data_IF_768651225293
#
_entry.id   IF_768651225293
#
_cell.length_a   1.000
_cell.length_b   1.000
_cell.length_c   1.000
_cell.angle_alpha   90.00
_cell.angle_beta   90.00
_cell.angle_gamma   90.00
#
_symmetry.space_group_name_H-M   'P 1'
#
loop_
_entity.id
_entity.type
_entity.pdbx_description
1 polymer ?
#
# COMPACT_ATOMS: atom_id res chain seq x y z
N UNK A 1 2.25 18.28 27.17
CA UNK A 1 1.21 16.52 26.65
C UNK A 1 1.57 16.46 25.62
N UNK A 2 1.98 15.53 24.99
CA UNK A 2 2.14 14.84 23.83
C UNK A 2 0.87 13.87 23.77
N UNK A 3 0.21 14.76 22.72
CA UNK A 3 -1.73 13.68 22.24
C UNK A 3 -1.39 12.28 21.68
N UNK A 4 -0.18 12.14 20.70
CA UNK A 4 -0.40 10.76 20.64
C UNK A 4 1.50 10.38 20.86
N UNK A 5 1.12 8.86 20.85
CA UNK A 5 2.61 8.11 21.42
C UNK A 5 3.64 8.54 20.36
N UNK A 6 4.72 8.09 20.39
CA UNK A 6 5.53 7.88 19.11
C UNK A 6 5.24 6.90 18.26
N UNK A 7 4.75 5.52 18.76
CA UNK A 7 4.70 4.38 17.99
C UNK A 7 3.01 4.72 17.56
N UNK A 8 2.50 5.51 18.14
CA UNK A 8 1.11 5.89 17.68
C UNK A 8 1.12 6.24 16.15
N UNK A 9 2.11 7.36 16.06
CA UNK A 9 2.41 8.28 15.15
C UNK A 9 3.30 7.21 13.62
N UNK A 10 4.26 6.55 14.28
CA UNK A 10 4.70 5.48 13.70
C UNK A 10 3.58 4.24 12.86
N UNK A 11 3.19 3.93 13.35
CA UNK A 11 1.81 2.94 12.63
C UNK A 11 0.79 3.82 11.67
N UNK A 12 0.62 4.67 12.12
CA UNK A 12 -0.07 5.65 11.55
C UNK A 12 0.47 6.63 10.01
N UNK A 13 1.61 6.61 10.30
CA UNK A 13 2.49 7.19 9.21
C UNK A 13 2.99 5.44 7.87
N UNK A 14 2.80 4.37 9.02
CA UNK A 14 2.87 3.53 8.17
C UNK A 14 1.85 2.85 7.44
N UNK A 15 0.76 2.82 8.16
CA UNK A 15 -0.70 2.78 7.41
C UNK A 15 -0.67 3.73 6.27
N UNK A 16 -0.14 4.45 6.31
CA UNK A 16 -0.44 6.06 5.07
C UNK A 16 0.73 5.26 4.03
N UNK A 17 1.59 4.90 4.27
CA UNK A 17 2.75 4.34 2.74
C UNK A 17 2.04 3.59 2.47
N UNK A 18 1.64 2.24 3.33
CA UNK A 18 1.13 0.99 3.08
C UNK A 18 -0.55 1.01 1.96
N UNK A 19 -1.22 2.03 2.52
CA UNK A 19 -2.22 2.38 2.00
C UNK A 19 -1.92 3.30 0.16
N UNK A 20 -0.70 3.61 0.39
CA UNK A 20 -0.02 4.23 -0.85
C UNK A 20 0.08 2.92 -2.08
N UNK A 21 0.83 2.29 -1.64
CA UNK A 21 1.62 1.24 -2.22
C UNK A 21 0.00 0.04 -2.65
N UNK A 22 -0.55 0.18 -1.81
CA UNK A 22 -2.13 -0.74 -2.13
C UNK A 22 -2.60 0.11 -3.23
N UNK A 23 -2.55 1.87 -3.38
CA UNK A 23 -3.97 2.26 -4.44
C UNK A 23 -2.51 2.28 -5.44
N UNK A 24 -1.08 2.70 -5.55
CA UNK A 24 -0.19 2.28 -6.66
C UNK A 24 -0.21 1.21 -7.17
N UNK A 25 -0.42 0.11 -6.60
CA UNK A 25 -0.15 -1.65 -7.38
C UNK A 25 -1.83 -1.90 -7.62
N UNK A 26 -3.03 -1.36 -6.77
CA UNK A 26 -4.33 -2.32 -7.37
C UNK A 26 -4.72 -1.45 -8.59
N UNK A 27 -5.23 0.10 -8.38
CA UNK A 27 -5.51 0.84 -8.99
C UNK A 27 -4.49 0.40 -10.93
N UNK A 28 -3.81 0.18 -11.08
CA UNK A 28 -3.19 0.05 -12.35
C UNK A 28 -3.79 -1.48 -12.49
N UNK A 29 -3.99 -2.48 -12.02
CA UNK A 29 -4.45 -3.67 -11.78
C UNK A 29 -6.35 -3.55 -12.57
N UNK A 30 -6.95 -2.65 -12.03
CA UNK A 30 -8.33 -2.09 -12.24
C UNK A 30 -8.34 -1.49 -13.65
N UNK A 31 -7.82 -0.96 -13.95
CA UNK A 31 -7.95 0.00 -15.32
C UNK A 31 -6.22 -0.37 -16.07
N UNK A 32 -6.00 -1.46 -16.35
CA UNK A 32 -4.95 -1.84 -16.99
C UNK A 32 -4.92 -1.44 -18.59
N UNK A 33 -5.99 -0.63 -19.00
CA UNK A 33 -5.59 0.08 -20.72
C UNK A 33 -5.56 1.44 -20.27
N UNK A 34 -4.98 2.31 -19.21
CA UNK A 34 -4.98 3.27 -19.23
C UNK A 34 -3.55 3.79 -19.23
N UNK A 35 -2.79 4.49 -19.83
CA UNK A 35 -1.51 4.67 -19.63
C UNK A 35 -0.72 5.23 -18.79
N UNK A 36 -0.65 5.75 -17.58
CA UNK A 36 -0.69 6.06 -16.68
C UNK A 36 -0.52 4.55 -15.65
N UNK A 37 -1.40 3.11 -16.01
CA UNK A 37 -1.64 2.33 -15.40
C UNK A 37 -0.17 1.34 -16.13
N UNK A 38 -0.18 1.72 -17.02
CA UNK A 38 0.73 0.15 -17.89
C UNK A 38 2.05 1.18 -18.06
N UNK A 39 2.44 2.21 -17.64
CA UNK A 39 3.58 2.80 -16.97
C UNK A 39 3.99 2.67 -15.70
N UNK A 40 2.57 2.42 -14.47
CA UNK A 40 3.31 2.25 -12.93
C UNK A 40 3.46 0.60 -13.39
N UNK A 41 2.68 -0.20 -14.15
CA UNK A 41 3.18 -2.19 -14.09
C UNK A 41 4.37 -1.85 -14.70
N UNK A 42 4.78 -1.48 -15.87
CA UNK A 42 6.14 -2.09 -16.40
C UNK A 42 7.33 -1.23 -15.24
N UNK A 43 7.26 -0.03 -15.06
CA UNK A 43 8.24 0.60 -14.17
C UNK A 43 8.17 -0.03 -12.80
N UNK A 44 7.14 -0.88 -12.30
CA UNK A 44 7.19 -1.87 -11.09
C UNK A 44 7.75 -3.16 -11.52
N UNK A 45 8.16 -3.44 -12.77
CA UNK A 45 8.70 -5.11 -12.64
C UNK A 45 7.44 -6.35 -13.31
N UNK A 46 6.02 -5.34 -14.34
CA UNK A 46 5.09 -5.89 -14.90
C UNK A 46 4.06 -6.76 -13.89
N UNK A 47 3.27 -6.69 -14.27
CA UNK A 47 2.21 -7.56 -14.10
C UNK A 47 2.33 -8.57 -12.85
N UNK A 48 2.90 -9.25 -12.88
CA UNK A 48 3.11 -10.43 -11.84
C UNK A 48 4.05 -9.80 -10.61
N UNK A 49 4.42 -8.73 -10.69
CA UNK A 49 5.60 -8.47 -9.47
C UNK A 49 4.60 -7.29 -8.90
N UNK A 50 3.41 -6.68 -9.74
CA UNK A 50 2.73 -5.83 -9.26
C UNK A 50 1.59 -6.29 -8.00
N UNK A 51 1.18 -7.36 -8.92
CA UNK A 51 0.02 -8.21 -8.38
C UNK A 51 0.65 -8.82 -6.96
N UNK A 52 2.07 -9.37 -6.98
CA UNK A 52 2.87 -10.03 -5.56
C UNK A 52 2.71 -8.83 -4.74
N UNK A 53 3.48 -7.35 -4.94
CA UNK A 53 3.21 -6.83 -4.03
C UNK A 53 2.13 -6.17 -3.39
N UNK A 54 0.83 -6.01 -3.97
CA UNK A 54 -0.16 -5.33 -3.68
C UNK A 54 -0.85 -6.88 -2.69
N UNK A 55 -0.58 -7.88 -2.63
CA UNK A 55 -1.12 -9.27 -1.74
C UNK A 55 0.10 -8.73 -0.63
N UNK A 56 1.21 -9.10 -1.04
CA UNK A 56 2.01 -8.29 0.86
C UNK A 56 1.70 -7.46 1.24
N UNK A 57 1.63 -6.29 0.29
CA UNK A 57 1.13 -5.02 0.99
C UNK A 57 0.14 -4.99 1.51
N UNK A 58 -1.11 -6.07 1.38
CA UNK A 58 -2.64 -5.88 1.59
C UNK A 58 -2.51 -6.71 3.08
N UNK A 59 -1.35 -7.55 3.04
CA UNK A 59 -1.20 -8.76 4.48
C UNK A 59 -0.96 -8.13 5.23
N UNK A 60 0.34 -6.97 5.04
CA UNK A 60 0.59 -6.29 6.35
C UNK A 60 -0.22 -5.25 6.75
N UNK A 61 -0.99 -4.17 5.98
CA UNK A 61 -1.82 -3.61 6.01
C UNK A 61 -2.59 -4.39 7.24
N UNK A 62 -3.06 -4.68 6.59
CA UNK A 62 -4.30 -5.46 7.12
C UNK A 62 -3.65 -6.39 8.90
N UNK A 63 -2.25 -6.62 9.16
CA UNK A 63 -1.90 -6.60 10.00
C UNK A 63 -1.54 -5.62 11.26
N UNK A 64 -0.85 -4.39 10.62
CA UNK A 64 -1.48 -3.28 11.45
C UNK A 64 -1.92 -2.77 11.28
N UNK A 65 -3.41 -2.36 10.52
CA UNK A 65 -4.40 -2.11 11.21
C UNK A 65 -5.09 -2.50 12.27
N UNK A 66 -4.83 -4.30 12.53
CA UNK A 66 -5.42 -4.91 13.33
C UNK A 66 -4.47 -4.33 14.72
N UNK A 67 -3.31 -4.19 14.06
CA UNK A 67 -2.68 -3.71 15.23
C UNK A 67 -2.61 -1.85 15.89
N UNK A 68 -3.34 -1.49 15.50
CA UNK A 68 -3.90 0.76 15.18
C UNK A 68 -5.09 0.61 15.98
N UNK A 69 -6.00 -0.59 16.18
CA UNK A 69 -7.42 -0.04 16.66
C UNK A 69 -6.75 -0.96 17.96
N UNK A 70 -5.93 -1.32 19.12
CA UNK A 70 -5.55 -1.77 20.01
C UNK A 70 -4.25 -0.45 20.51
#
# INVERSE_FOLDING_TARGET
MVRFSFWACFQHAAGILLFGVLLLTGMPQKWPYVEASRWIIEHLGGIFAVRWLHRVAGIVFSILFVTHLV
#
